data_IF_422562267938
#
_entry.id   IF_422562267938
#
_cell.length_a   1.000
_cell.length_b   1.000
_cell.length_c   1.000
_cell.angle_alpha   90.00
_cell.angle_beta   90.00
_cell.angle_gamma   90.00
#
_symmetry.space_group_name_H-M   'P 1'
#
loop_
_entity.id
_entity.type
_entity.pdbx_description
1 polymer ?
#
# COMPACT_ATOMS: atom_id res chain seq x y z
N UNK A 1 -2.82 -22.23 -19.40
CA UNK A 1 -3.58 -21.01 -19.86
C UNK A 1 -4.06 -20.30 -18.54
N UNK A 2 -4.49 -21.04 -17.88
CA UNK A 2 -5.81 -20.48 -16.31
C UNK A 2 -4.32 -20.35 -15.49
N UNK A 3 -3.69 -20.90 -15.48
CA UNK A 3 -2.57 -20.43 -14.04
C UNK A 3 -1.72 -19.32 -14.81
N UNK A 4 -1.16 -18.93 -16.05
CA UNK A 4 -0.66 -17.89 -16.65
C UNK A 4 -1.61 -16.73 -16.34
N UNK A 5 -2.63 -16.90 -16.26
CA UNK A 5 -3.42 -15.64 -16.39
C UNK A 5 -3.31 -15.52 -14.59
N UNK A 6 -3.44 -16.51 -14.10
CA UNK A 6 -3.43 -16.30 -12.40
C UNK A 6 -2.48 -15.90 -11.50
N UNK A 7 -0.95 -16.29 -12.50
CA UNK A 7 0.22 -15.54 -11.79
C UNK A 7 0.44 -14.39 -12.62
N UNK A 8 -0.23 -13.75 -13.51
CA UNK A 8 -0.22 -12.24 -13.96
C UNK A 8 -0.77 -11.40 -13.18
N UNK A 9 -1.92 -11.62 -12.47
CA UNK A 9 -2.59 -11.05 -11.66
C UNK A 9 -2.09 -11.19 -10.32
N UNK A 10 -1.24 -12.47 -9.75
CA UNK A 10 -0.41 -12.27 -8.88
C UNK A 10 0.36 -11.34 -9.21
N UNK A 11 1.26 -11.24 -10.07
CA UNK A 11 2.26 -10.13 -10.43
C UNK A 11 1.85 -8.64 -10.12
N UNK A 12 0.72 -8.33 -11.06
CA UNK A 12 0.69 -7.47 -10.94
C UNK A 12 -0.10 -6.46 -9.41
N UNK A 13 -0.87 -7.59 -8.94
CA UNK A 13 -0.91 -7.29 -7.29
C UNK A 13 0.04 -6.84 -6.49
N UNK A 14 1.09 -7.53 -6.40
CA UNK A 14 2.29 -7.97 -6.09
C UNK A 14 3.19 -6.27 -6.37
N UNK A 15 3.01 -6.04 -7.39
CA UNK A 15 3.27 -4.28 -7.87
C UNK A 15 2.28 -3.37 -7.55
N UNK A 16 1.78 -3.49 -7.41
CA UNK A 16 0.42 -2.43 -6.26
C UNK A 16 1.04 -2.59 -5.06
N UNK A 17 1.53 -3.41 -4.12
CA UNK A 17 1.48 -3.48 -2.81
C UNK A 17 2.87 -3.02 -2.55
N UNK A 18 3.76 -3.21 -3.67
CA UNK A 18 4.84 -2.63 -3.55
C UNK A 18 4.86 -1.12 -3.75
N UNK A 19 4.15 -0.75 -4.67
CA UNK A 19 4.00 0.95 -4.57
C UNK A 19 3.57 1.89 -3.47
N UNK A 20 2.11 1.09 -2.91
CA UNK A 20 1.47 1.57 -1.92
C UNK A 20 2.57 1.61 -0.92
N UNK A 21 3.17 0.39 -0.75
CA UNK A 21 4.45 0.46 0.82
C UNK A 21 5.23 1.67 0.00
N UNK A 22 5.65 1.69 -0.88
CA UNK A 22 6.44 2.90 -1.44
C UNK A 22 5.93 4.23 -1.40
N UNK A 23 4.31 4.23 -1.15
CA UNK A 23 3.59 5.71 -0.49
C UNK A 23 3.60 5.55 0.85
N UNK A 24 3.68 4.69 1.35
CA UNK A 24 3.69 4.70 2.96
C UNK A 24 4.69 5.36 3.37
N UNK A 25 6.06 4.96 3.25
CA UNK A 25 6.95 5.04 3.57
C UNK A 25 7.09 6.80 2.97
N UNK A 26 6.89 7.05 2.10
CA UNK A 26 7.27 8.67 1.52
C UNK A 26 6.43 9.54 2.27
N UNK A 27 5.06 9.10 2.99
CA UNK A 27 4.00 9.73 3.57
C UNK A 27 4.91 10.00 4.84
N UNK A 28 5.50 8.66 5.60
CA UNK A 28 6.11 8.68 6.72
C UNK A 28 7.65 9.79 6.92
N UNK A 29 8.20 9.94 5.95
CA UNK A 29 9.07 10.41 5.78
C UNK A 29 8.66 11.92 5.72
N UNK A 30 8.17 12.32 5.17
CA UNK A 30 7.39 13.53 4.60
C UNK A 30 7.10 14.15 5.85
N UNK A 31 6.17 13.51 6.90
CA UNK A 31 5.67 13.42 7.92
C UNK A 31 6.47 13.73 9.13
N UNK A 32 7.36 13.17 8.97
CA UNK A 32 8.75 13.05 10.13
C UNK A 32 9.60 14.19 10.01
N UNK A 33 9.94 14.86 8.88
CA UNK A 33 10.88 16.04 8.29
C UNK A 33 9.71 16.85 8.84
N UNK A 34 8.75 17.05 8.17
CA UNK A 34 7.66 18.38 8.75
C UNK A 34 7.63 18.37 10.39
N UNK A 35 7.39 17.25 11.44
CA UNK A 35 7.22 17.64 12.19
C UNK A 35 8.62 18.14 13.36
N UNK A 36 10.07 17.80 12.36
CA UNK A 36 11.16 18.07 13.41
C UNK A 36 11.69 19.43 12.87
N UNK A 37 11.22 20.08 11.64
CA UNK A 37 11.66 21.38 10.88
C UNK A 37 10.42 22.65 10.50
N UNK A 38 9.33 22.32 11.12
CA UNK A 38 8.27 23.47 10.93
C UNK A 38 8.25 23.97 12.15
N UNK A 39 7.04 24.70 12.19
CA UNK A 39 6.99 25.35 12.97
C UNK A 39 4.94 24.70 13.48
N UNK A 40 4.86 25.15 14.74
CA UNK A 40 3.72 24.22 15.28
C UNK A 40 2.45 24.94 14.46
N UNK A 41 2.00 25.45 13.87
CA UNK A 41 1.14 26.19 12.98
C UNK A 41 1.16 25.32 11.78
N UNK A 42 2.02 25.14 10.86
CA UNK A 42 2.65 24.29 9.64
C UNK A 42 2.37 23.34 10.01
N UNK A 43 2.46 22.48 11.23
CA UNK A 43 2.42 21.14 11.31
C UNK A 43 0.81 20.52 11.61
N UNK A 44 0.72 21.61 12.23
CA UNK A 44 -1.12 21.23 12.22
C UNK A 44 -1.90 21.40 11.09
N UNK A 45 -1.30 22.39 10.67
CA UNK A 45 -2.23 22.33 8.94
C UNK A 45 -1.62 21.75 7.74
N UNK A 46 -0.73 21.17 8.08
CA UNK A 46 0.16 19.89 7.06
C UNK A 46 -0.92 18.73 7.42
N UNK A 47 -0.86 18.21 8.69
CA UNK A 47 -0.38 16.94 9.36
C UNK A 47 -2.09 15.75 9.22
N UNK A 48 -2.83 17.01 9.09
CA UNK A 48 -4.59 16.05 8.91
C UNK A 48 -4.32 15.37 7.55
N UNK A 49 -4.29 16.05 6.89
CA UNK A 49 -4.23 15.85 5.11
C UNK A 49 -3.46 14.82 5.20
N UNK A 50 -1.80 14.85 5.35
CA UNK A 50 -0.83 14.02 5.48
C UNK A 50 -1.39 12.24 6.10
N UNK A 51 -2.09 12.42 7.24
CA UNK A 51 -2.15 11.24 7.61
C UNK A 51 -3.30 10.70 7.06
N UNK A 52 -4.38 11.36 6.54
CA UNK A 52 -5.02 10.63 6.01
C UNK A 52 -4.68 10.20 4.55
N UNK A 53 -3.68 10.44 3.86
CA UNK A 53 -3.52 10.25 2.71
C UNK A 53 -2.53 8.95 3.02
N UNK A 54 -1.75 8.76 4.52
CA UNK A 54 -0.85 7.77 4.85
C UNK A 54 -2.07 6.34 4.85
N UNK A 55 -3.33 7.34 5.60
CA UNK A 55 -4.30 6.06 6.11
C UNK A 55 -4.72 5.35 4.79
N UNK A 56 -5.07 5.99 3.63
CA UNK A 56 -5.61 5.65 2.52
C UNK A 56 -4.91 4.84 1.88
N UNK A 57 -3.01 4.94 2.03
CA UNK A 57 -2.43 4.55 1.28
C UNK A 57 -2.11 2.66 2.23
N UNK A 58 -2.16 2.95 3.69
CA UNK A 58 -2.38 1.57 4.39
C UNK A 58 -3.86 0.64 3.71
N UNK A 59 -4.83 1.56 3.79
CA UNK A 59 -6.18 0.36 3.48
C UNK A 59 -5.73 0.27 1.99
N UNK A 60 -5.32 0.75 1.44
CA UNK A 60 -5.13 0.20 -0.04
C UNK A 60 -4.15 -0.95 -0.20
N UNK A 61 -3.09 -0.89 0.55
CA UNK A 61 -2.20 -2.10 0.71
C UNK A 61 -2.75 -3.26 1.21
N UNK A 62 -3.48 -3.05 2.65
CA UNK A 62 -4.32 -3.69 3.14
C UNK A 62 -5.37 -4.58 2.02
N UNK A 63 -5.85 -4.01 1.34
CA UNK A 63 -7.28 -4.55 0.08
C UNK A 63 -6.22 -5.20 -0.85
N UNK A 64 -5.45 -4.75 -1.21
CA UNK A 64 -4.17 -5.65 -2.17
C UNK A 64 -3.60 -6.74 -1.86
N UNK A 65 -3.25 -6.83 -0.16
CA UNK A 65 -2.48 -7.77 0.70
C UNK A 65 -3.78 -9.29 0.62
N UNK A 66 -4.99 -8.60 0.80
CA UNK A 66 -6.34 -9.36 0.85
C UNK A 66 -6.70 -10.13 -0.41
N UNK A 67 -6.20 -9.94 -1.65
CA UNK A 67 -6.65 -9.84 -2.62
C UNK A 67 -5.50 -10.93 -3.38
N UNK A 68 -4.45 -10.53 -3.02
CA UNK A 68 -3.17 -11.39 -3.05
C UNK A 68 -3.19 -13.03 -2.29
N UNK A 69 -3.93 -13.28 -1.01
CA UNK A 69 -3.83 -14.52 0.04
C UNK A 69 -5.14 -14.87 -1.24
N UNK A 70 -6.11 -14.65 -1.51
CA UNK A 70 -7.02 -15.13 -2.49
C UNK A 70 -6.75 -15.46 -3.64
N UNK A 71 -5.53 -15.11 -4.21
CA UNK A 71 -5.18 -15.05 -5.74
C UNK A 71 -4.64 -16.36 -5.19
N UNK A 72 -3.47 -16.75 -4.42
CA UNK A 72 -2.74 -17.66 -3.95
C UNK A 72 -3.16 -18.84 -3.09
N UNK A 73 -4.71 -18.81 -2.62
CA UNK A 73 -5.47 -20.00 -2.46
C UNK A 73 -6.48 -20.35 -3.20
N UNK A 74 -6.60 -19.49 -5.01
CA UNK A 74 -7.39 -20.29 -6.02
C UNK A 74 -6.11 -21.09 -6.75
N UNK A 75 -5.08 -20.31 -6.79
CA UNK A 75 -3.73 -21.07 -7.48
C UNK A 75 -3.30 -22.38 -6.90
N UNK A 76 -3.47 -22.58 -5.48
CA UNK A 76 -3.13 -23.86 -4.68
C UNK A 76 -4.18 -24.97 -5.15
N UNK A 77 -5.49 -24.18 -5.15
CA UNK A 77 -6.54 -25.23 -5.41
C UNK A 77 -6.33 -26.23 -6.75
N UNK A 78 -5.95 -25.18 -7.54
CA UNK A 78 -6.02 -25.62 -9.01
C UNK A 78 -4.56 -26.92 -9.10
N UNK A 79 -3.58 -26.83 -8.26
CA UNK A 79 -2.49 -27.72 -8.62
C UNK A 79 -2.92 -28.84 -7.76
N UNK A 80 -3.96 -29.44 -7.23
CA UNK A 80 -4.68 -30.45 -6.27
C UNK A 80 -5.37 -30.94 -7.70
#
# INVERSE_FOLDING_TARGET
MKQGKLEGMIKSVKMRIEWEQGNIERCRKEIKEKAQNDDPRNIAMFMPGKVKELQEAIDRKDKYSEQLDMLKCLMRNKEE
#
